data_IF_896646593524
#
_entry.id   IF_896646593524
#
_cell.length_a   1.000
_cell.length_b   1.000
_cell.length_c   1.000
_cell.angle_alpha   90.00
_cell.angle_beta   90.00
_cell.angle_gamma   90.00
#
_symmetry.space_group_name_H-M   'P 1'
#
loop_
_entity.id
_entity.type
_entity.pdbx_description
1 polymer ?
#
# COMPACT_ATOMS: atom_id res chain seq x y z
N UNK A 1 -6.88 24.16 -8.25
CA UNK A 1 -5.81 23.65 -7.24
C UNK A 1 -4.92 24.09 -6.85
N UNK A 2 -4.26 24.16 -5.68
CA UNK A 2 -3.25 25.25 -5.05
C UNK A 2 -2.06 24.44 -5.89
N UNK A 3 -0.94 25.21 -6.59
CA UNK A 3 -0.12 24.57 -6.87
C UNK A 3 1.21 24.15 -6.15
N UNK A 4 1.57 24.58 -5.20
CA UNK A 4 1.83 24.15 -3.87
C UNK A 4 1.48 22.57 -3.70
N UNK A 5 0.57 22.57 -3.21
CA UNK A 5 -0.10 21.27 -2.65
C UNK A 5 0.43 19.96 -3.34
N UNK A 6 0.13 20.69 -4.66
CA UNK A 6 0.55 19.38 -5.78
C UNK A 6 2.36 18.65 -5.65
N UNK A 7 2.71 20.01 -5.88
CA UNK A 7 4.49 19.54 -5.59
C UNK A 7 4.91 18.94 -4.32
N UNK A 8 4.19 19.64 -2.95
CA UNK A 8 4.53 18.54 -1.71
C UNK A 8 3.87 16.94 -2.17
N UNK A 9 2.53 16.82 -2.21
CA UNK A 9 2.50 15.43 -3.02
C UNK A 9 3.26 14.46 -3.80
N UNK A 10 3.46 15.13 -4.93
CA UNK A 10 4.91 14.58 -5.82
C UNK A 10 6.03 14.35 -4.99
N UNK A 11 6.80 15.34 -3.83
CA UNK A 11 7.48 15.22 -3.39
C UNK A 11 7.57 13.72 -2.68
N UNK A 12 6.54 13.84 -1.88
CA UNK A 12 6.17 12.53 -0.72
C UNK A 12 5.88 11.51 -1.55
N UNK A 13 5.15 11.84 -2.81
CA UNK A 13 5.05 10.24 -3.43
C UNK A 13 6.03 9.57 -3.58
N UNK A 14 7.35 10.71 -3.82
CA UNK A 14 8.68 9.90 -4.62
C UNK A 14 9.50 9.31 -3.32
N UNK A 15 9.22 9.52 -2.47
CA UNK A 15 9.68 8.81 -0.60
C UNK A 15 10.35 9.69 -0.18
N UNK A 16 10.22 10.80 -0.45
CA UNK A 16 11.12 12.28 0.50
C UNK A 16 10.48 11.87 1.89
N UNK A 17 11.44 12.31 2.85
CA UNK A 17 11.15 12.46 4.29
C UNK A 17 10.27 13.32 4.58
N UNK A 18 9.33 13.72 5.46
CA UNK A 18 8.88 14.18 5.64
C UNK A 18 9.45 15.84 6.07
N UNK A 19 9.93 15.58 7.02
CA UNK A 19 11.08 16.39 7.50
C UNK A 19 11.84 17.15 6.17
N UNK A 20 12.48 16.70 5.44
CA UNK A 20 12.94 17.08 3.83
C UNK A 20 11.77 17.61 2.78
N UNK A 21 10.45 17.26 3.10
CA UNK A 21 9.91 17.86 2.41
C UNK A 21 9.37 19.02 3.24
N UNK A 22 9.16 19.40 4.64
CA UNK A 22 8.80 20.31 5.43
C UNK A 22 10.02 21.61 4.88
N UNK A 23 11.20 20.81 5.40
CA UNK A 23 12.49 22.29 4.71
C UNK A 23 12.09 22.78 3.45
N UNK A 24 12.16 21.91 2.00
CA UNK A 24 12.00 22.40 1.20
C UNK A 24 11.23 23.18 0.36
N UNK A 25 9.54 23.04 1.27
CA UNK A 25 8.48 23.57 0.82
C UNK A 25 8.27 24.65 1.93
N UNK A 26 9.45 25.08 3.06
CA UNK A 26 8.87 25.71 3.83
C UNK A 26 7.71 26.09 4.87
N UNK A 27 7.63 24.36 5.55
CA UNK A 27 6.16 24.41 6.12
C UNK A 27 6.40 23.14 7.22
N UNK A 28 5.41 23.77 8.22
CA UNK A 28 5.50 22.76 9.11
C UNK A 28 4.66 21.48 8.71
N UNK A 29 5.58 20.67 9.95
CA UNK A 29 4.57 18.95 10.01
C UNK A 29 3.43 19.25 10.48
N UNK A 30 2.72 20.21 10.88
CA UNK A 30 1.02 20.53 11.12
C UNK A 30 0.21 20.74 9.99
N UNK A 31 1.30 21.52 8.83
CA UNK A 31 0.49 22.30 7.42
C UNK A 31 0.67 21.07 6.59
N UNK A 32 1.85 19.89 6.27
CA UNK A 32 1.85 18.72 5.97
C UNK A 32 0.85 18.20 6.47
N UNK A 33 0.44 18.07 7.37
CA UNK A 33 -0.28 16.79 7.92
C UNK A 33 -2.04 17.66 7.43
N UNK A 34 -2.00 18.70 7.73
CA UNK A 34 -3.39 19.35 7.03
C UNK A 34 -3.54 19.36 5.97
N UNK A 35 -2.84 19.66 5.23
CA UNK A 35 -2.48 19.09 3.70
C UNK A 35 -3.43 17.78 3.07
N UNK A 36 -2.44 16.81 4.26
CA UNK A 36 -2.72 15.15 3.45
C UNK A 36 -3.89 14.70 4.32
N UNK A 37 -4.90 15.49 5.30
CA UNK A 37 -6.13 15.29 5.80
C UNK A 37 -7.26 15.67 4.95
N UNK A 38 -7.44 17.01 4.53
CA UNK A 38 -7.85 17.72 3.05
C UNK A 38 -7.70 16.83 2.04
N UNK A 39 -6.96 16.43 1.52
CA UNK A 39 -6.47 15.65 0.30
C UNK A 39 -7.24 13.97 0.16
N UNK A 40 -7.03 13.51 1.61
CA UNK A 40 -8.13 12.36 2.20
C UNK A 40 -9.71 12.47 2.41
N UNK A 41 -9.73 13.90 2.92
CA UNK A 41 -11.34 14.41 2.64
C UNK A 41 -11.97 14.56 1.14
N UNK A 42 -10.92 14.93 0.26
CA UNK A 42 -11.50 14.95 -1.18
C UNK A 42 -10.82 13.65 -1.83
N UNK A 43 -10.88 12.77 -1.57
CA UNK A 43 -10.98 11.01 -2.17
C UNK A 43 -9.75 10.98 -2.64
N UNK A 44 -8.48 11.92 -2.22
CA UNK A 44 -7.39 11.77 -2.90
C UNK A 44 -6.37 11.21 -1.80
N UNK A 45 -6.33 10.06 -1.15
CA UNK A 45 -5.61 9.73 -0.14
C UNK A 45 -3.87 9.38 -0.59
N UNK A 46 -3.17 10.26 -0.01
CA UNK A 46 -1.59 10.28 -0.77
C UNK A 46 -1.02 8.91 0.18
N UNK A 47 -1.30 8.45 1.34
CA UNK A 47 -0.71 7.19 1.74
C UNK A 47 -1.14 5.70 0.98
N UNK A 48 -2.08 6.08 0.10
CA UNK A 48 -3.07 4.98 -0.63
C UNK A 48 -2.16 5.13 -2.16
N UNK A 49 -2.11 6.47 -2.35
CA UNK A 49 -1.29 6.54 -3.98
C UNK A 49 0.10 6.86 -3.38
N UNK A 50 1.26 6.49 -2.31
CA UNK A 50 2.54 6.60 -1.92
C UNK A 50 2.55 4.98 -1.40
N UNK A 51 1.73 4.21 -1.66
CA UNK A 51 2.03 2.71 -1.38
C UNK A 51 1.65 2.18 -2.85
N UNK A 52 0.75 2.38 -3.41
CA UNK A 52 0.66 2.02 -4.93
C UNK A 52 1.63 1.85 -5.58
N UNK A 53 3.08 3.31 -5.66
CA UNK A 53 3.69 3.38 -6.21
C UNK A 53 4.74 3.07 -5.85
N UNK A 54 4.78 3.33 -4.92
CA UNK A 54 6.38 1.92 -3.83
C UNK A 54 5.72 0.42 -4.06
N UNK A 55 4.87 -0.42 -4.57
CA UNK A 55 4.61 -1.45 -4.91
C UNK A 55 5.10 -1.81 -6.12
N UNK A 56 6.36 -1.39 -6.76
CA UNK A 56 7.27 -2.10 -8.07
C UNK A 56 7.88 -2.94 -7.29
N UNK A 57 8.17 -4.28 -7.53
CA UNK A 57 8.72 -5.13 -6.73
C UNK A 57 10.63 -4.96 -6.40
N UNK A 58 11.10 -4.03 -7.13
CA UNK A 58 12.46 -3.54 -7.13
C UNK A 58 12.68 -2.74 -5.66
N UNK A 59 11.87 -1.75 -5.09
CA UNK A 59 12.19 -1.38 -4.03
C UNK A 59 12.11 -2.11 -2.54
N UNK A 60 10.80 -3.37 -2.30
CA UNK A 60 10.76 -4.12 -1.83
C UNK A 60 12.21 -4.93 -1.42
N UNK A 61 12.93 -5.32 -2.35
CA UNK A 61 14.45 -5.70 -2.37
C UNK A 61 15.37 -5.31 -2.17
N UNK A 62 15.11 -4.13 -2.74
CA UNK A 62 16.11 -2.81 -2.14
C UNK A 62 15.99 -3.02 -0.13
N UNK A 63 15.20 -2.79 0.43
CA UNK A 63 14.64 -2.63 1.68
C UNK A 63 14.99 -3.68 2.26
N UNK A 64 15.04 -5.17 1.58
CA UNK A 64 15.65 -6.29 2.48
C UNK A 64 17.28 -6.41 2.47
N UNK A 65 17.38 -6.12 1.11
CA UNK A 65 19.27 -6.15 1.17
C UNK A 65 19.42 -5.38 2.51
N UNK A 66 19.04 -3.94 2.63
CA UNK A 66 19.66 -3.69 3.56
C UNK A 66 19.42 -3.70 5.04
N UNK A 67 18.36 -3.84 5.36
CA UNK A 67 17.86 -4.73 7.07
C UNK A 67 18.70 -6.00 6.75
N UNK A 68 19.32 -7.25 5.91
CA UNK A 68 19.96 -8.03 6.12
C UNK A 68 21.56 -7.62 5.88
N UNK A 69 21.73 -6.17 5.27
CA UNK A 69 23.15 -6.16 5.84
C UNK A 69 23.76 -5.51 6.84
N UNK A 70 22.48 -4.94 7.34
CA UNK A 70 22.21 -4.48 8.71
C UNK A 70 22.83 -5.25 10.03
N UNK A 71 21.94 -6.56 9.66
CA UNK A 71 21.71 -7.45 10.45
C UNK A 71 22.71 -8.55 10.42
N UNK A 72 23.68 -8.64 9.46
CA UNK A 72 24.84 -9.24 9.61
C UNK A 72 25.72 -8.60 10.21
N UNK A 73 26.15 -7.41 9.64
CA UNK A 73 26.61 -6.43 10.39
C UNK A 73 26.40 -6.17 12.13
N UNK A 74 25.55 -6.64 12.47
CA UNK A 74 24.95 -6.48 14.12
C UNK A 74 26.03 -7.34 14.66
N UNK A 75 25.88 -8.46 13.72
CA UNK A 75 26.05 -9.95 14.52
C UNK A 75 27.21 -10.37 14.27
N UNK A 76 28.26 -9.95 13.46
CA UNK A 76 29.59 -10.07 12.97
C UNK A 76 30.08 -8.93 14.45
N UNK A 77 29.47 -7.92 14.97
CA UNK A 77 29.98 -7.25 15.79
C UNK A 77 29.64 -7.14 17.65
N UNK A 78 28.65 -8.11 17.39
CA UNK A 78 28.21 -8.91 18.18
C UNK A 78 28.98 -10.13 18.98
N UNK A 79 29.49 -10.71 17.99
CA UNK A 79 30.70 -12.15 18.11
C UNK A 79 32.03 -11.40 18.35
N UNK A 80 32.49 -10.50 17.78
CA UNK A 80 33.62 -9.74 17.59
C UNK A 80 33.94 -8.96 19.16
N UNK A 81 33.13 -8.21 19.62
CA UNK A 81 32.97 -8.16 21.25
C UNK A 81 33.07 -9.26 22.08
N UNK A 82 32.98 -10.41 21.51
CA UNK A 82 32.45 -11.65 22.93
C UNK A 82 31.21 -11.13 23.46
N UNK A 83 30.73 -10.64 22.87
CA UNK A 83 29.32 -10.55 23.75
C UNK A 83 28.09 -11.57 23.62
N UNK A 84 28.15 -12.66 23.82
CA UNK A 84 26.74 -13.80 23.61
C UNK A 84 25.51 -12.68 23.38
N UNK A 85 25.03 -13.10 22.29
CA UNK A 85 23.85 -12.40 22.27
C UNK A 85 22.96 -12.49 22.70
N UNK A 86 22.05 -11.58 23.79
CA UNK A 86 21.11 -12.60 25.06
C UNK A 86 19.85 -12.46 23.79
N UNK A 87 19.46 -13.63 24.55
CA UNK A 87 18.10 -14.47 24.03
C UNK A 87 17.11 -13.53 23.40
N UNK A 88 17.06 -12.58 24.23
CA UNK A 88 16.12 -10.97 24.08
C UNK A 88 16.04 -10.24 22.80
N UNK A 89 17.99 -9.96 23.15
CA UNK A 89 17.94 -9.06 21.02
C UNK A 89 17.86 -10.09 20.51
N UNK A 90 18.33 -11.49 20.32
CA UNK A 90 18.01 -12.22 18.77
C UNK A 90 16.44 -12.27 18.91
N UNK A 91 15.83 -12.56 20.06
CA UNK A 91 13.99 -12.71 19.82
C UNK A 91 13.72 -11.69 18.83
N UNK A 92 13.92 -10.29 19.81
CA UNK A 92 13.93 -9.17 19.08
C UNK A 92 14.01 -8.78 17.51
N UNK A 93 15.34 -9.07 17.37
CA UNK A 93 15.36 -9.34 15.83
C UNK A 93 15.15 -9.93 14.73
N UNK A 94 14.78 -11.76 15.51
CA UNK A 94 13.99 -12.51 14.43
C UNK A 94 12.28 -11.96 14.36
N UNK A 95 11.42 -11.42 15.75
CA UNK A 95 10.39 -10.44 15.31
C UNK A 95 10.05 -9.35 14.54
N UNK A 96 11.33 -8.56 14.19
CA UNK A 96 11.52 -7.71 13.46
C UNK A 96 11.54 -8.25 11.85
N UNK A 97 12.57 -9.28 12.09
CA UNK A 97 12.62 -9.84 10.42
C UNK A 97 11.34 -10.60 10.36
N UNK A 98 10.63 -11.27 11.06
CA UNK A 98 9.26 -12.02 10.52
C UNK A 98 8.16 -11.05 10.47
N UNK A 99 8.28 -9.73 11.32
CA UNK A 99 7.27 -8.22 11.47
C UNK A 99 7.58 -7.82 9.33
N UNK A 100 8.40 -7.80 9.31
CA UNK A 100 9.02 -7.75 7.72
C UNK A 100 9.06 -8.60 6.42
N UNK A 101 8.92 -9.94 7.19
CA UNK A 101 8.89 -11.22 5.76
C UNK A 101 7.27 -11.99 6.20
N UNK A 102 7.04 -11.67 6.85
CA UNK A 102 5.45 -11.98 7.64
C UNK A 102 4.63 -11.41 6.15
N UNK A 103 4.26 -11.75 5.29
CA UNK A 103 3.31 -11.11 4.49
C UNK A 103 2.18 -10.35 5.30
N UNK A 104 2.36 -9.07 5.15
CA UNK A 104 0.90 -8.09 6.42
C UNK A 104 -0.18 -9.30 6.11
N UNK A 105 -0.77 -10.06 6.97
CA UNK A 105 -2.05 -10.41 7.27
C UNK A 105 -2.98 -8.90 7.00
N UNK A 106 -2.90 -8.05 7.09
CA UNK A 106 -3.64 -6.81 6.16
C UNK A 106 -3.59 -7.04 5.04
N UNK A 107 -4.26 -8.21 4.60
CA UNK A 107 -5.03 -8.49 3.23
C UNK A 107 -5.49 -7.06 2.71
N UNK A 108 -5.87 -6.51 3.75
CA UNK A 108 -6.95 -5.25 2.83
C UNK A 108 -6.93 -5.09 1.75
N UNK A 109 -6.03 -4.77 1.25
CA UNK A 109 -5.66 -4.32 -0.38
C UNK A 109 -5.83 -5.67 -1.49
N UNK A 110 -5.58 -6.96 -0.78
CA UNK A 110 -5.25 -8.09 -1.48
C UNK A 110 -6.54 -8.42 -1.37
N UNK A 111 -7.51 -7.86 -0.22
CA UNK A 111 -8.87 -9.20 0.10
C UNK A 111 -9.56 -7.87 -0.68
N UNK A 112 -9.42 -6.36 -0.86
CA UNK A 112 -10.26 -5.65 -1.72
C UNK A 112 -9.74 -6.02 -3.22
N UNK A 113 -8.78 -6.37 -3.48
CA UNK A 113 -8.25 -7.18 -4.74
C UNK A 113 -9.05 -8.06 -5.41
N UNK A 114 -9.13 -9.30 -4.01
CA UNK A 114 -10.18 -10.48 -4.54
C UNK A 114 -11.36 -10.27 -4.30
N UNK A 115 -11.97 -9.46 -3.43
CA UNK A 115 -13.62 -9.39 -3.50
C UNK A 115 -14.03 -8.45 -4.24
N UNK A 116 -13.11 -7.45 -5.34
CA UNK A 116 -13.21 -7.03 -6.38
C UNK A 116 -13.38 -8.00 -7.77
N UNK A 117 -12.20 -8.93 -7.50
CA UNK A 117 -12.00 -9.97 -8.63
C UNK A 117 -13.25 -11.02 -8.54
N UNK A 118 -13.79 -11.13 -7.15
CA UNK A 118 -14.63 -12.28 -7.23
C UNK A 118 -16.31 -11.72 -7.55
N UNK A 119 -16.36 -10.27 -7.34
CA UNK A 119 -17.43 -9.43 -7.84
C UNK A 119 -17.38 -9.36 -9.04
N UNK A 120 -16.65 -9.03 -9.50
CA UNK A 120 -16.14 -9.17 -11.63
C UNK A 120 -16.47 -10.68 -11.98
N UNK A 121 -16.46 -11.55 -10.73
CA UNK A 121 -16.70 -13.05 -11.55
C UNK A 121 -18.16 -13.41 -11.72
N UNK A 122 -18.66 -12.79 -10.41
CA UNK A 122 -20.39 -13.46 -10.05
C UNK A 122 -21.05 -12.15 -11.16
N UNK A 123 -20.75 -11.07 -11.93
CA UNK A 123 -21.16 -10.42 -12.53
C UNK A 123 -21.17 -11.39 -14.06
N UNK A 124 -19.84 -11.85 -14.01
CA UNK A 124 -19.62 -12.73 -15.48
C UNK A 124 -20.34 -13.91 -15.08
N UNK A 125 -20.81 -14.53 -14.50
CA UNK A 125 -21.63 -16.04 -14.24
C UNK A 125 -23.41 -15.54 -14.04
N UNK A 126 -23.52 -14.47 -13.48
CA UNK A 126 -24.83 -13.40 -13.98
C UNK A 126 -24.87 -13.92 -15.73
N UNK A 127 -24.18 -12.82 -16.12
CA UNK A 127 -24.47 -12.92 -17.80
C UNK A 127 -24.55 -13.73 -18.23
N UNK A 128 -23.22 -14.88 -18.17
CA UNK A 128 -23.49 -16.50 -18.18
C UNK A 128 -25.32 -16.90 -18.34
N UNK A 129 -25.48 -16.96 -16.68
CA UNK A 129 -26.76 -17.71 -16.78
C UNK A 129 -27.77 -16.70 -17.04
N UNK A 130 -28.35 -15.51 -17.81
CA UNK A 130 -28.70 -14.72 -18.69
C UNK A 130 -28.65 -15.27 -19.70
N UNK A 131 -27.32 -15.06 -20.51
CA UNK A 131 -27.64 -15.75 -21.74
C UNK A 131 -28.19 -17.23 -21.39
N UNK A 132 -28.05 -18.27 -20.46
CA UNK A 132 -28.56 -19.56 -21.05
C UNK A 132 -29.92 -19.48 -20.60
N UNK A 133 -30.67 -18.91 -19.93
CA UNK A 133 -31.90 -18.76 -20.31
C UNK A 133 -33.00 -17.20 -20.99
N UNK A 134 -32.07 -16.88 -21.86
CA UNK A 134 -32.29 -16.49 -23.17
C UNK A 134 -32.20 -14.66 -22.31
N UNK A 135 -31.85 -14.41 -21.26
CA UNK A 135 -32.45 -13.27 -20.87
C UNK A 135 -31.60 -11.72 -21.23
N UNK A 136 -31.71 -11.25 -22.38
CA UNK A 136 -31.09 -10.08 -23.37
C UNK A 136 -31.38 -8.99 -22.41
N UNK A 137 -31.99 -8.38 -21.80
CA UNK A 137 -32.65 -7.24 -20.68
C UNK A 137 -31.27 -7.48 -20.09
N UNK A 138 -31.44 -8.34 -19.20
CA UNK A 138 -30.12 -8.64 -18.19
C UNK A 138 -28.76 -8.68 -18.71
N UNK A 139 -28.45 -8.71 -19.96
CA UNK A 139 -27.08 -9.15 -20.40
C UNK A 139 -26.70 -7.64 -20.98
N UNK A 140 -27.56 -6.90 -21.62
CA UNK A 140 -27.25 -5.55 -21.52
C UNK A 140 -27.13 -4.85 -20.84
N UNK A 141 -28.03 -4.56 -19.58
CA UNK A 141 -27.99 -4.03 -18.24
C UNK A 141 -26.31 -4.10 -17.90
N UNK A 142 -26.10 -5.56 -17.60
CA UNK A 142 -24.23 -5.85 -16.81
C UNK A 142 -23.39 -5.33 -17.80
N UNK A 143 -23.85 -5.60 -19.14
CA UNK A 143 -22.71 -5.28 -19.97
C UNK A 143 -21.90 -4.08 -19.91
N UNK A 144 -23.60 -2.75 -19.69
CA UNK A 144 -23.53 -1.46 -19.79
C UNK A 144 -23.19 -1.18 -18.66
N UNK A 145 -23.49 -1.38 -17.40
CA UNK A 145 -23.40 -1.09 -15.96
C UNK A 145 -22.17 -1.83 -15.24
N UNK A 146 -21.46 -2.82 -15.24
CA UNK A 146 -20.46 -3.80 -14.68
C UNK A 146 -19.62 -2.57 -13.77
N UNK A 147 -19.35 -1.53 -14.69
CA UNK A 147 -18.51 -0.41 -13.62
C UNK A 147 -18.90 0.12 -12.29
N UNK A 148 -20.18 0.74 -12.61
CA UNK A 148 -20.64 1.23 -11.85
C UNK A 148 -21.52 -0.03 -10.89
N UNK A 149 -21.57 -1.02 -11.20
CA UNK A 149 -22.28 -1.85 -10.16
C UNK A 149 -20.29 -1.82 -9.19
N UNK A 150 -19.39 -2.51 -9.98
CA UNK A 150 -18.58 -2.72 -8.61
C UNK A 150 -17.98 -1.45 -7.97
N UNK A 151 -18.57 -0.36 -8.30
CA UNK A 151 -18.06 1.46 -7.78
C UNK A 151 -18.68 0.91 -6.29
N UNK A 152 -20.10 0.43 -6.92
CA UNK A 152 -21.55 1.05 -5.61
C UNK A 152 -20.69 -0.28 -4.36
N UNK A 153 -20.55 -1.28 -4.64
CA UNK A 153 -20.14 -2.60 -4.29
C UNK A 153 -18.81 -2.26 -3.14
N UNK A 154 -18.05 -1.46 -3.67
CA UNK A 154 -16.47 -1.03 -3.06
C UNK A 154 -16.70 0.22 -2.55
N UNK A 155 -17.70 1.05 -2.38
CA UNK A 155 -17.28 2.47 -2.18
C UNK A 155 -17.35 2.81 -0.76
#
# INVERSE_FOLDING_TARGET
MNPQRQEIKNAYLKGKEISSICTLFDITRSTFYYHKKKAKEAGDDWDEAFLREKRGEEEIKASEEYFLATLIASFEKALLEGANPSLEKLNKYAQTYWKLKAPKNDDEFKLKDKLREKAELTIKELAHLALELEQKEVIDFLSTHHEEIIKRVFK
#
